data_IF_870901562362
#
_entry.id   IF_870901562362
#
_cell.length_a   1.000
_cell.length_b   1.000
_cell.length_c   1.000
_cell.angle_alpha   90.00
_cell.angle_beta   90.00
_cell.angle_gamma   90.00
#
_symmetry.space_group_name_H-M   'P 1'
#
loop_
_entity.id
_entity.type
_entity.pdbx_description
1 polymer ?
#
# COMPACT_ATOMS: atom_id res chain seq x y z
N UNK A 1 1.77 -3.66 -2.04
CA UNK A 1 2.14 -4.02 -0.89
C UNK A 1 1.34 -3.93 0.14
N UNK A 2 0.73 -5.25 0.72
CA UNK A 2 -0.62 -4.72 1.92
C UNK A 2 0.39 -5.11 3.08
N UNK A 3 0.51 -4.62 4.33
CA UNK A 3 0.68 -5.32 5.52
C UNK A 3 -0.20 -5.45 6.51
N UNK A 4 -0.17 -5.96 7.52
CA UNK A 4 -1.40 -5.88 8.58
C UNK A 4 -0.19 -5.78 9.49
N UNK A 5 -0.58 -4.58 10.42
CA UNK A 5 0.16 -3.84 11.63
C UNK A 5 -0.43 -4.80 12.72
N UNK A 6 0.21 -4.77 13.94
CA UNK A 6 0.02 -5.20 15.52
C UNK A 6 -1.41 -4.89 15.80
N UNK A 7 -1.56 -3.82 15.16
CA UNK A 7 -3.17 -2.62 15.66
C UNK A 7 -4.40 -3.41 15.36
N UNK A 8 -4.17 -4.35 14.24
CA UNK A 8 -4.87 -4.85 13.28
C UNK A 8 -5.06 -3.57 12.02
N UNK A 9 -4.84 -2.92 11.77
CA UNK A 9 -4.71 -1.86 10.60
C UNK A 9 -3.72 -2.68 9.77
N UNK A 10 -4.05 -2.30 8.40
CA UNK A 10 -3.16 -2.35 6.77
C UNK A 10 -2.68 -1.40 6.59
N UNK A 11 -1.36 -1.15 6.09
CA UNK A 11 -0.42 -0.49 5.64
C UNK A 11 -0.40 -1.14 4.11
N UNK A 12 -0.65 -0.16 3.36
CA UNK A 12 -0.26 -0.16 1.61
C UNK A 12 0.88 0.70 1.53
N UNK A 13 2.00 -0.32 1.19
CA UNK A 13 3.53 0.23 0.81
C UNK A 13 3.70 -0.24 -0.88
N UNK A 14 4.05 0.80 -1.61
CA UNK A 14 4.59 0.98 -2.76
C UNK A 14 5.68 -0.50 -3.28
N UNK A 15 5.67 -0.95 -4.70
CA UNK A 15 6.48 -1.97 -4.90
C UNK A 15 7.82 -1.06 -5.17
N UNK A 16 8.13 -0.12 -5.74
CA UNK A 16 9.21 0.38 -5.74
C UNK A 16 9.54 0.97 -4.36
N UNK A 17 11.07 0.48 -4.38
CA UNK A 17 11.92 1.68 -2.69
C UNK A 17 12.67 2.43 -3.29
N UNK A 18 12.76 3.47 -2.56
CA UNK A 18 13.37 4.45 -2.88
C UNK A 18 14.88 4.45 -3.29
N UNK A 19 15.76 5.28 -3.10
CA UNK A 19 17.07 5.12 -3.01
C UNK A 19 18.15 4.80 -1.45
N UNK A 20 16.94 4.49 -0.58
CA UNK A 20 17.89 4.24 0.58
C UNK A 20 17.08 2.85 1.23
N UNK A 21 16.46 2.04 -0.10
CA UNK A 21 15.93 1.04 0.30
C UNK A 21 14.35 0.31 1.09
N UNK A 22 13.31 1.56 0.99
CA UNK A 22 12.90 1.69 1.71
C UNK A 22 11.05 2.42 1.10
N UNK A 23 10.25 1.19 1.03
CA UNK A 23 8.77 1.23 0.08
C UNK A 23 8.57 2.24 0.83
N UNK A 24 7.83 3.43 -0.22
CA UNK A 24 6.84 4.58 0.05
C UNK A 24 5.46 3.83 0.42
N UNK A 25 5.23 4.72 2.05
CA UNK A 25 4.05 4.48 2.67
C UNK A 25 2.71 5.17 1.72
N UNK A 26 1.90 4.42 0.95
CA UNK A 26 0.32 5.12 -0.11
C UNK A 26 -0.55 4.94 1.09
N UNK A 27 -0.75 4.81 2.29
CA UNK A 27 -1.63 4.51 3.50
C UNK A 27 -1.92 3.42 4.23
N UNK A 28 -2.81 3.74 5.23
CA UNK A 28 -3.08 2.99 6.37
C UNK A 28 -4.74 2.94 6.01
N UNK A 29 -4.88 1.43 6.29
CA UNK A 29 -5.80 1.37 6.19
C UNK A 29 -6.85 0.44 7.54
N UNK A 30 -7.94 0.60 7.76
CA UNK A 30 -8.66 0.03 8.93
C UNK A 30 -8.88 -1.42 8.49
N UNK A 31 -9.06 -2.06 7.21
CA UNK A 31 -9.67 -3.21 6.70
C UNK A 31 -8.67 -3.63 5.33
N UNK A 32 -8.40 -4.52 5.55
CA UNK A 32 -7.95 -5.32 4.04
C UNK A 32 -8.63 -4.64 2.69
N UNK A 33 -10.00 -5.00 2.88
CA UNK A 33 -10.16 -4.71 1.42
C UNK A 33 -10.42 -3.21 1.33
N UNK A 34 -10.25 -2.52 2.05
CA UNK A 34 -10.05 -1.22 1.56
C UNK A 34 -8.93 -1.12 1.38
N UNK A 35 -7.51 -1.64 1.89
CA UNK A 35 -6.03 -1.55 1.12
C UNK A 35 -6.18 -2.33 -0.30
N UNK A 36 -6.78 -3.31 -0.67
CA UNK A 36 -6.98 -3.53 -1.98
C UNK A 36 -7.54 -2.99 -3.23
N UNK A 37 -8.77 -2.11 -2.45
CA UNK A 37 -8.84 -1.25 -3.19
C UNK A 37 -8.69 -0.28 -3.49
N UNK A 38 -7.32 0.24 -2.38
CA UNK A 38 -6.77 1.53 -3.13
C UNK A 38 -5.70 0.97 -4.17
N UNK A 39 -4.81 0.02 -3.69
CA UNK A 39 -3.58 -0.89 -4.16
C UNK A 39 -4.11 -0.64 -5.80
N UNK A 40 -5.35 -0.97 -6.00
CA UNK A 40 -5.98 -1.80 -7.00
C UNK A 40 -6.05 -0.40 -8.06
N UNK A 41 -6.61 0.99 -7.74
CA UNK A 41 -6.80 2.46 -8.05
C UNK A 41 -5.47 2.94 -8.01
N UNK A 42 -4.09 2.47 -7.29
CA UNK A 42 -2.75 3.34 -7.78
C UNK A 42 -2.23 2.35 -8.86
N UNK A 43 -2.26 1.32 -9.20
CA UNK A 43 -2.00 0.43 -10.49
C UNK A 43 -2.62 0.82 -11.54
N UNK A 44 -4.23 0.80 -11.39
CA UNK A 44 -4.38 1.07 -12.68
C UNK A 44 -4.25 2.64 -13.07
N UNK A 45 -4.11 3.63 -12.39
CA UNK A 45 -2.90 5.34 -12.39
C UNK A 45 -1.75 4.95 -13.50
N UNK A 46 -0.85 3.57 -13.08
CA UNK A 46 0.16 3.55 -13.31
C UNK A 46 0.68 3.16 -14.71
N UNK A 47 -0.63 2.50 -15.05
CA UNK A 47 -0.48 1.45 -16.40
C UNK A 47 -1.09 2.67 -17.38
N UNK A 48 -1.89 3.75 -17.30
CA UNK A 48 -2.03 4.92 -18.05
C UNK A 48 -1.14 5.96 -18.21
#
# INVERSE_FOLDING_TARGET
MIRKLKSGKYRLYSRKTDPNGHHKNLGTFSTRKAAEKHEREVQYFKRH
#
